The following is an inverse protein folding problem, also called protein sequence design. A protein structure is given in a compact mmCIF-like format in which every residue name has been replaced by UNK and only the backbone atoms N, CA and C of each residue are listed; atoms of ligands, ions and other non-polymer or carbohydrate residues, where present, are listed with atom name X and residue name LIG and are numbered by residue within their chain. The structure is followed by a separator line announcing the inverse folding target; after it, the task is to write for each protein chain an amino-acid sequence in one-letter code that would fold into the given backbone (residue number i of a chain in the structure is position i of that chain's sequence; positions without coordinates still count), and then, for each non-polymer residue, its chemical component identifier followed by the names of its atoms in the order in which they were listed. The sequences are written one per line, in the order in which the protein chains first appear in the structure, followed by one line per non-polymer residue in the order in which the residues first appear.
data_IF_873955906247
#
_entry.id   IF_873955906247
#
_cell.length_a   1.000
_cell.length_b   1.000
_cell.length_c   1.000
_cell.angle_alpha   90.00
_cell.angle_beta   90.00
_cell.angle_gamma   90.00
#
_symmetry.space_group_name_H-M   'P 1'
#
loop_
_entity.id
_entity.type
_entity.pdbx_description
1 polymer ?
#
# COMPACT_ATOMS: atom_id res chain seq x y z
N UNK A 1 -14.37 30.35 -64.43
CA UNK A 1 -13.41 30.94 -64.00
C UNK A 1 -12.87 31.55 -62.47
N UNK A 2 -14.46 32.83 -62.84
CA UNK A 2 -13.66 33.58 -61.36
C UNK A 2 -14.71 32.79 -60.30
N UNK A 3 -15.79 32.46 -60.11
CA UNK A 3 -15.68 31.32 -59.21
C UNK A 3 -15.09 30.06 -58.58
N UNK A 4 -14.39 29.62 -59.83
CA UNK A 4 -13.54 28.43 -59.14
C UNK A 4 -12.11 28.95 -58.38
N UNK A 5 -11.17 30.18 -59.10
CA UNK A 5 -10.75 30.48 -58.17
C UNK A 5 -10.98 31.17 -56.89
N UNK A 6 -12.49 31.65 -56.52
CA UNK A 6 -13.09 31.90 -55.06
C UNK A 6 -13.31 30.49 -54.38
N UNK A 7 -13.60 30.02 -55.16
CA UNK A 7 -13.94 28.26 -54.48
C UNK A 7 -12.45 27.53 -54.04
N UNK A 8 -11.25 28.09 -54.62
CA UNK A 8 -9.96 27.68 -54.52
C UNK A 8 -9.02 27.99 -53.40
N UNK A 9 -9.45 29.62 -53.47
CA UNK A 9 -9.37 30.53 -52.17
C UNK A 9 -10.06 30.23 -51.05
N UNK A 10 -11.47 30.14 -51.11
CA UNK A 10 -11.90 30.20 -49.78
C UNK A 10 -11.56 28.29 -48.63
N UNK A 11 -11.66 27.01 -50.14
CA UNK A 11 -10.73 26.35 -49.24
C UNK A 11 -9.05 25.95 -48.42
N UNK A 12 -8.74 27.04 -49.00
CA UNK A 12 -7.20 27.13 -48.66
C UNK A 12 -7.44 27.80 -47.34
N UNK A 13 -8.49 29.19 -47.18
CA UNK A 13 -8.26 29.60 -45.86
C UNK A 13 -9.39 28.68 -44.79
N UNK A 14 -10.03 28.04 -45.43
CA UNK A 14 -10.53 26.88 -44.21
C UNK A 14 -9.56 26.06 -43.65
N UNK A 15 -8.80 25.28 -44.91
CA UNK A 15 -7.94 24.26 -44.27
C UNK A 15 -6.49 24.99 -43.67
N UNK A 16 -6.26 26.18 -43.44
CA UNK A 16 -5.30 27.28 -43.21
C UNK A 16 -5.70 27.49 -41.21
N UNK A 17 -7.61 27.76 -41.44
CA UNK A 17 -7.83 27.58 -40.31
C UNK A 17 -8.09 26.85 -39.42
N UNK A 18 -8.31 25.30 -40.12
CA UNK A 18 -8.61 23.91 -39.50
C UNK A 18 -7.36 23.96 -38.96
N UNK A 19 -5.99 24.09 -39.87
CA UNK A 19 -4.56 23.82 -39.09
C UNK A 19 -3.97 24.43 -38.17
N UNK A 20 -4.93 25.77 -37.78
CA UNK A 20 -4.60 26.98 -36.84
C UNK A 20 -4.94 26.41 -35.60
N UNK A 21 -6.37 25.41 -35.45
CA UNK A 21 -7.41 25.00 -34.85
C UNK A 21 -6.53 23.73 -34.37
N UNK A 22 -5.67 22.81 -35.20
CA UNK A 22 -5.29 21.58 -34.62
C UNK A 22 -3.99 22.08 -33.95
N UNK A 23 -3.63 23.03 -34.54
CA UNK A 23 -2.02 23.33 -33.71
C UNK A 23 -2.36 24.15 -32.11
N UNK A 24 -3.34 24.44 -32.10
CA UNK A 24 -3.65 24.88 -30.82
C UNK A 24 -4.28 23.74 -29.64
N UNK A 25 -4.76 23.12 -30.31
CA UNK A 25 -5.18 21.59 -29.76
C UNK A 25 -4.12 20.85 -29.52
N UNK A 26 -3.26 20.43 -30.24
CA UNK A 26 -1.99 19.98 -30.31
C UNK A 26 -1.31 20.45 -28.86
N UNK A 27 -1.48 21.66 -29.22
CA UNK A 27 -0.33 22.61 -27.85
C UNK A 27 -1.50 22.67 -26.59
N UNK A 28 -2.19 22.30 -26.52
CA UNK A 28 -3.53 22.25 -24.99
C UNK A 28 -2.86 20.91 -24.62
N UNK A 29 -2.80 19.66 -25.41
CA UNK A 29 -3.00 17.68 -24.93
C UNK A 29 -1.35 17.36 -24.67
N UNK A 30 -0.48 18.86 -25.56
CA UNK A 30 1.00 18.89 -24.36
C UNK A 30 0.79 19.39 -22.68
N UNK A 31 0.30 20.40 -22.90
CA UNK A 31 0.14 20.75 -21.28
C UNK A 31 -0.71 20.07 -20.49
N UNK A 32 -1.78 19.46 -20.97
CA UNK A 32 -2.54 18.39 -20.36
C UNK A 32 -1.94 16.97 -19.45
N UNK A 33 -1.18 16.89 -21.00
CA UNK A 33 -0.56 15.64 -20.44
C UNK A 33 1.08 15.95 -19.31
N UNK A 34 1.50 16.69 -19.35
CA UNK A 34 2.28 17.70 -18.25
C UNK A 34 1.71 17.77 -17.14
N UNK A 35 -0.09 18.47 -17.05
CA UNK A 35 -0.10 18.49 -15.66
C UNK A 35 -0.78 17.16 -15.19
N UNK A 36 -1.33 16.14 -16.18
CA UNK A 36 -1.61 14.67 -15.10
C UNK A 36 -0.61 14.15 -14.94
N UNK A 37 0.54 13.96 -15.45
CA UNK A 37 2.16 13.47 -14.79
C UNK A 37 2.41 14.04 -13.45
N UNK A 38 2.14 15.49 -13.91
CA UNK A 38 2.49 16.06 -11.94
C UNK A 38 1.54 15.31 -11.16
N UNK A 39 0.06 15.87 -11.45
CA UNK A 39 -0.84 15.01 -10.83
C UNK A 39 -1.06 13.68 -10.10
N UNK A 40 -0.32 12.69 -11.36
CA UNK A 40 -0.38 11.36 -10.65
C UNK A 40 0.54 11.28 -10.37
N UNK A 41 2.38 11.57 -10.14
CA UNK A 41 3.26 11.63 -9.37
C UNK A 41 2.95 13.05 -7.95
N UNK A 42 2.02 13.73 -7.89
CA UNK A 42 1.61 13.93 -6.49
C UNK A 42 0.41 13.40 -6.06
N UNK A 43 0.23 12.45 -6.60
CA UNK A 43 -0.98 11.75 -5.85
C UNK A 43 0.11 10.38 -5.11
N UNK A 44 0.73 9.50 -5.88
CA UNK A 44 1.64 8.49 -5.70
C UNK A 44 2.30 9.07 -4.83
N UNK A 45 2.98 10.68 -4.59
CA UNK A 45 3.54 10.89 -3.10
C UNK A 45 2.94 10.88 -2.39
N UNK A 46 1.32 11.54 -2.35
CA UNK A 46 0.12 11.64 -1.31
C UNK A 46 -0.15 10.49 -0.56
N UNK A 47 -0.31 9.65 -1.20
CA UNK A 47 -0.64 8.15 -0.85
C UNK A 47 0.71 7.21 -0.26
N UNK A 48 2.17 7.66 -0.34
CA UNK A 48 2.94 7.38 0.19
C UNK A 48 3.01 7.95 1.46
N UNK A 49 2.84 9.04 1.76
CA UNK A 49 2.56 10.13 2.38
C UNK A 49 2.01 9.43 4.43
N UNK A 50 0.62 9.49 3.18
CA UNK A 50 -0.71 9.02 4.09
C UNK A 50 -0.32 7.42 4.95
N UNK A 51 0.01 6.56 3.98
CA UNK A 51 0.69 5.82 4.62
C UNK A 51 1.67 5.22 5.53
N UNK A 52 2.94 6.08 5.28
CA UNK A 52 3.79 6.48 6.46
C UNK A 52 3.11 7.11 7.93
N UNK A 53 2.55 7.96 7.46
CA UNK A 53 1.72 8.77 8.99
C UNK A 53 0.51 7.46 9.20
N UNK A 54 -0.09 7.08 9.02
CA UNK A 54 -0.56 5.93 9.63
C UNK A 54 0.29 4.90 10.07
N UNK A 55 1.31 4.62 9.68
CA UNK A 55 1.85 3.63 10.27
C UNK A 55 2.79 4.04 11.66
N UNK A 56 3.24 5.65 11.67
CA UNK A 56 3.53 6.43 12.57
C UNK A 56 2.29 5.92 13.87
N UNK A 57 1.34 6.93 13.50
CA UNK A 57 0.24 6.48 14.30
C UNK A 57 -0.15 5.69 15.11
N UNK A 58 -0.17 4.22 14.65
CA UNK A 58 -0.97 2.29 14.87
C UNK A 58 0.55 2.38 15.94
N UNK A 59 1.66 2.73 15.62
CA UNK A 59 3.32 2.58 16.29
C UNK A 59 2.66 3.57 17.70
N UNK A 60 2.38 4.97 17.68
CA UNK A 60 2.66 6.01 18.48
C UNK A 60 1.40 5.66 19.46
N UNK A 61 0.11 5.51 18.84
CA UNK A 61 -1.29 5.08 19.60
C UNK A 61 -0.72 3.66 21.01
N UNK A 62 0.15 2.70 20.09
CA UNK A 62 0.89 1.78 20.82
C UNK A 62 1.63 2.53 22.46
N UNK A 63 2.78 3.39 21.83
CA UNK A 63 3.80 3.94 22.83
C UNK A 63 2.84 5.15 23.80
N UNK A 64 1.77 5.67 23.37
CA UNK A 64 1.24 6.82 24.41
C UNK A 64 0.10 6.34 24.95
N UNK A 65 -0.29 4.89 24.40
CA UNK A 65 -1.99 4.52 25.45
C UNK A 65 -1.44 2.89 26.39
N UNK A 66 -1.22 3.28 27.43
CA UNK A 66 -0.22 2.51 28.61
C UNK A 66 -1.40 1.11 28.87
N UNK A 67 -2.51 0.68 28.46
CA UNK A 67 -3.52 -0.61 28.77
C UNK A 67 -2.85 -1.28 26.89
N UNK A 68 -3.19 -0.42 26.10
CA UNK A 68 -2.71 -1.41 25.00
C UNK A 68 -1.21 -1.44 24.69
N UNK A 69 -0.01 -1.03 25.42
CA UNK A 69 1.05 -1.17 25.81
C UNK A 69 0.76 -2.62 26.47
N UNK A 70 0.75 -2.37 27.76
CA UNK A 70 0.75 -3.62 28.65
C UNK A 70 -0.38 -4.68 28.18
N UNK A 71 -0.98 -5.05 27.27
CA UNK A 71 -2.02 -6.24 26.58
C UNK A 71 -0.94 -6.36 25.76
N UNK A 72 -0.57 -5.55 24.35
CA UNK A 72 0.57 -6.18 23.39
C UNK A 72 2.08 -6.68 24.28
N UNK A 73 2.52 -6.43 25.37
CA UNK A 73 3.77 -7.02 25.84
C UNK A 73 3.40 -8.34 26.46
N UNK A 74 2.01 -8.32 27.44
CA UNK A 74 1.34 -9.39 27.94
C UNK A 74 1.15 -10.14 26.69
N UNK A 75 0.85 -10.03 25.72
CA UNK A 75 0.53 -10.79 24.58
C UNK A 75 1.51 -11.74 24.00
N UNK A 76 2.79 -10.96 23.74
CA UNK A 76 3.97 -11.06 23.75
C UNK A 76 4.79 -12.24 24.31
N UNK A 77 4.58 -12.39 25.85
CA UNK A 77 5.39 -12.86 26.33
C UNK A 77 4.70 -14.29 26.67
N UNK A 78 3.41 -14.40 26.67
CA UNK A 78 2.63 -15.97 27.11
C UNK A 78 1.80 -16.09 26.58
N UNK A 79 1.49 -17.28 25.86
CA UNK A 79 0.52 -17.30 25.11
C UNK A 79 -0.64 -17.94 26.58
N UNK A 80 -2.00 -17.05 26.74
CA UNK A 80 -2.78 -17.98 27.72
C UNK A 80 -2.65 -17.26 29.13
N UNK A 81 -2.11 -16.02 29.50
CA UNK A 81 -2.02 -15.42 30.78
C UNK A 81 -2.86 -14.14 30.74
N UNK A 82 -3.65 -14.28 29.54
CA UNK A 82 -4.17 -13.04 28.78
C UNK A 82 -5.82 -12.79 29.39
N UNK A 83 -6.73 -11.83 29.69
CA UNK A 83 -8.03 -11.65 29.76
C UNK A 83 -8.94 -11.61 28.31
N UNK A 84 -9.73 -12.08 28.50
CA UNK A 84 -10.22 -11.73 27.02
C UNK A 84 -10.48 -10.48 26.24
N UNK A 85 -10.29 -9.26 27.59
CA UNK A 85 -10.25 -7.92 26.52
C UNK A 85 -8.67 -7.68 26.25
N UNK A 86 -7.81 -8.22 26.83
CA UNK A 86 -6.69 -7.97 26.44
C UNK A 86 -6.18 -8.68 25.45
N UNK A 87 -6.64 -9.93 24.99
CA UNK A 87 -6.70 -10.76 23.54
C UNK A 87 -7.22 -9.76 22.29
N UNK A 88 -8.57 -9.04 22.67
CA UNK A 88 -9.42 -7.93 21.99
C UNK A 88 -8.12 -7.33 21.54
N UNK A 89 -8.15 -6.46 22.31
CA UNK A 89 -7.33 -4.94 22.01
C UNK A 89 -5.52 -5.37 21.12
N UNK A 90 -4.99 -6.88 21.36
CA UNK A 90 -4.00 -7.24 21.35
C UNK A 90 -4.30 -7.93 19.47
N UNK A 91 -5.30 -8.61 19.59
CA UNK A 91 -5.95 -8.95 18.30
C UNK A 91 -6.13 -8.00 16.75
N UNK A 92 -6.83 -7.27 17.66
CA UNK A 92 -6.86 -5.69 16.58
C UNK A 92 -6.28 -4.67 15.86
N UNK A 93 -5.18 -4.87 17.07
CA UNK A 93 -3.99 -4.03 17.07
C UNK A 93 -2.98 -4.58 15.65
N UNK A 94 -2.88 -6.02 16.28
CA UNK A 94 -2.19 -6.55 15.02
C UNK A 94 -2.61 -6.82 13.84
N UNK A 95 -3.86 -6.96 13.36
CA UNK A 95 -4.81 -6.52 12.55
C UNK A 95 -4.40 -5.29 11.75
N UNK A 96 -4.78 -4.22 12.39
CA UNK A 96 -4.06 -2.91 11.92
C UNK A 96 -2.69 -2.90 11.36
N UNK A 97 -1.93 -3.68 12.05
CA UNK A 97 -0.39 -3.73 11.44
C UNK A 97 -0.45 -4.51 10.25
N UNK A 98 -1.05 -5.26 10.18
CA UNK A 98 -0.88 -6.26 9.13
C UNK A 98 -1.59 -5.47 7.81
N UNK A 99 -2.62 -4.80 7.90
CA UNK A 99 -3.07 -4.13 6.81
C UNK A 99 -2.39 -3.10 6.91
N UNK A 100 -1.60 -2.61 7.27
CA UNK A 100 -0.57 -1.24 6.83
C UNK A 100 -0.01 -2.11 6.21
N UNK A 101 1.10 -3.48 6.34
CA UNK A 101 2.15 -3.95 5.75
C UNK A 101 1.50 -4.39 4.26
N UNK A 102 0.52 -4.98 4.45
CA UNK A 102 -0.58 -5.03 3.02
C UNK A 102 -0.33 -3.71 1.92
N UNK A 103 -1.05 -2.96 2.36
CA UNK A 103 -1.04 -1.68 1.70
C UNK A 103 0.08 -0.82 1.52
N UNK A 104 1.20 -1.31 2.42
CA UNK A 104 2.58 -1.06 1.90
C UNK A 104 3.26 -2.06 0.34
N UNK A 105 2.67 -3.07 0.59
CA UNK A 105 3.50 -4.41 -0.42
C UNK A 105 2.13 -3.61 -1.77
N UNK A 106 1.11 -3.34 -1.61
CA UNK A 106 0.41 -3.28 -2.74
C UNK A 106 0.72 -1.70 -3.30
N UNK A 107 1.06 -0.80 -2.70
CA UNK A 107 1.86 0.33 -3.11
C UNK A 107 3.09 0.68 -3.93
N UNK A 108 3.53 -0.99 -3.48
CA UNK A 108 5.02 -1.33 -4.26
C UNK A 108 6.03 -0.35 -3.48
N UNK A 109 5.62 -0.05 -2.31
CA UNK A 109 6.79 0.68 -1.03
C UNK A 109 8.34 -0.26 -0.93
N UNK A 110 9.10 0.42 -1.55
CA UNK A 110 11.02 0.07 -1.81
C UNK A 110 10.75 -0.63 -2.69
N UNK A 111 9.58 -0.67 -3.86
CA UNK A 111 9.76 -1.95 -5.51
C UNK A 111 9.28 -3.18 -4.85
N UNK A 112 9.18 -3.46 -3.63
CA UNK A 112 8.91 -4.95 -3.06
C UNK A 112 9.89 -5.37 -3.06
N UNK A 113 10.88 -4.76 -2.37
CA UNK A 113 12.30 -5.43 -1.55
C UNK A 113 11.68 -5.99 -0.72
N UNK A 114 12.22 -7.56 -0.72
CA UNK A 114 12.28 -8.81 -0.29
C UNK A 114 12.37 -8.58 1.14
N UNK A 115 13.80 -8.19 1.52
CA UNK A 115 14.57 -8.27 2.73
C UNK A 115 13.66 -6.69 3.41
N UNK A 116 13.00 -6.01 2.73
CA UNK A 116 12.06 -4.92 3.37
C UNK A 116 10.94 -5.54 4.44
N UNK A 117 10.14 -6.31 3.70
CA UNK A 117 9.42 -7.21 3.86
C UNK A 117 9.20 -8.02 4.94
N UNK A 118 10.55 -8.84 4.85
CA UNK A 118 10.96 -9.66 5.63
C UNK A 118 11.09 -8.92 6.64
N UNK A 119 12.29 -7.89 7.14
CA UNK A 119 12.10 -7.36 8.29
C UNK A 119 11.03 -6.88 9.33
N UNK A 120 9.63 -6.57 8.20
CA UNK A 120 8.63 -6.33 8.78
C UNK A 120 7.94 -6.87 9.19
N UNK A 121 7.94 -8.53 9.08
CA UNK A 121 7.41 -9.71 8.85
C UNK A 121 8.11 -10.03 10.22
N UNK A 122 9.72 -9.94 10.20
CA UNK A 122 9.93 -10.05 11.37
C UNK A 122 10.02 -9.22 12.93
N UNK A 123 9.10 -8.20 12.34
CA UNK A 123 9.00 -7.17 13.52
C UNK A 123 7.27 -7.67 14.28
N UNK A 124 6.61 -7.81 13.13
CA UNK A 124 5.11 -8.54 13.38
C UNK A 124 4.86 -10.07 13.88
N UNK A 125 6.43 -10.94 13.78
CA UNK A 125 6.90 -12.06 14.50
C UNK A 125 7.58 -12.12 15.67
N UNK A 126 7.82 -10.89 16.55
CA UNK A 126 9.19 -11.19 17.31
C UNK A 126 8.78 -12.13 18.59
N UNK A 127 7.66 -11.83 18.95
CA UNK A 127 7.34 -12.52 20.29
C UNK A 127 6.21 -13.85 20.30
N UNK A 128 6.28 -14.74 20.68
CA UNK A 128 5.25 -16.01 20.70
C UNK A 128 4.13 -15.86 20.44
N UNK A 129 3.36 -14.67 21.37
CA UNK A 129 1.90 -14.39 21.07
C UNK A 129 1.55 -13.83 19.45
N UNK A 130 3.06 -12.71 18.82
CA UNK A 130 2.86 -12.52 17.82
C UNK A 130 3.04 -13.45 16.53
N UNK A 131 3.72 -14.78 16.57
CA UNK A 131 3.55 -15.87 15.77
C UNK A 131 2.34 -16.76 16.28
N UNK A 132 1.89 -16.35 17.19
CA UNK A 132 0.32 -17.29 17.40
C UNK A 132 -0.75 -16.45 16.58
N UNK A 133 -0.27 -15.33 17.07
CA UNK A 133 -1.58 -14.10 15.60
C UNK A 133 -1.15 -14.71 14.08
N UNK A 134 -0.10 -14.17 13.61
CA UNK A 134 0.25 -14.71 12.26
C UNK A 134 0.06 -16.17 12.19
N UNK A 135 -0.55 -16.57 12.86
CA UNK A 135 -0.80 -18.58 12.42
C UNK A 135 -2.24 -18.25 12.63
N UNK A 136 -2.93 -18.27 13.87
CA UNK A 136 -4.45 -18.06 13.34
C UNK A 136 -5.27 -17.09 12.93
N UNK A 137 -4.93 -15.76 12.39
CA UNK A 137 -5.56 -14.60 11.48
C UNK A 137 -4.34 -13.91 10.35
N UNK A 138 -3.39 -14.01 10.70
CA UNK A 138 -2.59 -12.94 9.89
C UNK A 138 -2.33 -13.46 8.96
N UNK A 139 -2.00 -14.89 8.52
CA UNK A 139 -1.62 -15.49 7.60
C UNK A 139 -2.62 -15.83 6.96
N UNK A 140 -3.74 -16.20 7.16
CA UNK A 140 -5.53 -15.90 6.64
C UNK A 140 -5.40 -14.37 6.08
N UNK A 141 -5.45 -13.73 6.56
CA UNK A 141 -5.42 -12.07 5.71
C UNK A 141 -4.75 -12.07 4.87
N UNK A 142 -3.88 -12.24 4.88
CA UNK A 142 -2.62 -12.46 3.13
C UNK A 142 -2.81 -13.09 2.67
N UNK A 143 -3.18 -14.49 2.42
CA UNK A 143 -3.31 -15.26 1.88
C UNK A 143 -4.65 -15.43 1.05
N UNK A 144 -5.70 -15.43 2.00
CA UNK A 144 -7.06 -15.90 1.46
C UNK A 144 -7.38 -14.50 1.40
N UNK A 145 -7.86 -13.52 1.85
CA UNK A 145 -8.31 -12.28 1.82
C UNK A 145 -7.92 -11.52 1.11
N UNK A 146 -6.58 -11.24 0.90
CA UNK A 146 -5.69 -10.82 -0.08
C UNK A 146 -5.20 -10.83 -1.05
N UNK A 147 -5.00 -12.90 -1.40
CA UNK A 147 -4.24 -13.75 -2.05
C UNK A 147 -3.25 -13.27 -2.93
N UNK A 148 -2.27 -12.53 -1.17
CA UNK A 148 -1.12 -12.37 -1.76
C UNK A 148 0.38 -13.29 -1.31
N UNK A 149 0.02 -13.93 -2.76
CA UNK A 149 1.07 -15.26 -2.71
C UNK A 149 2.57 -14.85 -2.00
N UNK A 150 2.74 -14.19 -2.92
CA UNK A 150 4.93 -13.95 -2.41
C UNK A 150 4.59 -13.11 -1.50
N UNK A 151 3.95 -12.55 -0.22
CA UNK A 151 4.08 -12.47 0.96
C UNK A 151 3.82 -13.51 1.79
N UNK A 152 2.61 -14.07 1.28
CA UNK A 152 2.16 -15.31 1.91
C UNK A 152 3.75 -16.33 2.71
N UNK A 153 4.05 -16.73 0.71
CA UNK A 153 5.48 -17.24 1.37
C UNK A 153 6.54 -16.87 2.09
N UNK A 154 6.52 -15.35 2.24
CA UNK A 154 7.50 -14.34 2.46
C UNK A 154 7.33 -14.79 4.39
N UNK A 155 5.86 -14.54 4.54
CA UNK A 155 5.04 -14.88 6.17
C UNK A 155 5.69 -16.48 6.73
N UNK A 156 5.22 -16.96 5.54
CA UNK A 156 5.95 -18.57 5.83
C UNK A 156 7.18 -18.73 6.27
N UNK A 157 8.29 -18.13 5.36
CA UNK A 157 9.66 -18.53 5.42
C UNK A 157 9.96 -17.16 6.88
N UNK A 158 9.93 -16.66 7.13
CA UNK A 158 10.12 -15.49 8.47
C UNK A 158 9.17 -16.60 9.78
N UNK A 159 8.42 -16.86 9.64
CA UNK A 159 7.43 -17.91 10.87
C UNK A 159 8.41 -19.13 11.21
N UNK A 160 8.91 -19.95 9.79
CA UNK A 160 9.77 -20.60 9.97
C UNK A 160 11.21 -20.42 10.98
N UNK A 161 11.79 -19.58 10.19
CA UNK A 161 13.42 -18.90 10.66
C UNK A 161 13.12 -18.09 12.19
N UNK A 162 11.72 -18.08 12.84
CA UNK A 162 11.77 -17.39 14.23
C UNK A 162 11.13 -18.82 15.33
N UNK A 163 10.48 -19.60 14.96
CA UNK A 163 9.94 -20.66 15.08
C UNK A 163 11.21 -22.04 15.27
N UNK A 164 11.74 -21.53 14.07
CA UNK A 164 12.20 -22.92 13.63
C UNK A 164 12.10 -24.38 13.83
N UNK A 165 9.99 -24.36 13.27
CA UNK A 165 9.86 -25.48 12.81
C UNK A 165 8.41 -24.69 11.74
N UNK A 166 8.02 -25.46 10.70
CA UNK A 166 6.89 -24.68 9.80
C UNK A 166 5.98 -24.08 10.25
N UNK A 167 5.11 -23.54 9.74
CA UNK A 167 3.98 -22.95 9.97
C UNK A 167 2.69 -24.91 10.27
N UNK A 168 1.86 -24.44 11.06
CA UNK A 168 1.59 -25.51 11.35
C UNK A 168 -0.18 -25.22 10.34
N UNK A 169 -0.12 -26.68 9.93
CA UNK A 169 -1.18 -27.00 8.54
C UNK A 169 -2.65 -26.61 9.46
#
# INVERSE_FOLDING_TARGET
METDLVVSIAQIATGLATLVVAMFLAGQLIIQRRHLEIAHQDSVRNLGFAARTRNEEITLARLTNRPLLESYMNAGEAQGTQTKIDSHIFFNYMRLMYLQMINEWNLGVNDNNVEYFKGRLGVLMGTVGERGYYVSNGRIIVSTVFRIEELTRLGDIVYEELEGSPVPA
#
